data_IF_585069745343
#
_entry.id   IF_585069745343
#
_cell.length_a   1.000
_cell.length_b   1.000
_cell.length_c   1.000
_cell.angle_alpha   90.00
_cell.angle_beta   90.00
_cell.angle_gamma   90.00
#
_symmetry.space_group_name_H-M   'P 1'
#
loop_
_entity.id
_entity.type
_entity.pdbx_description
1 polymer ?
#
# COMPACT_ATOMS: atom_id res chain seq x y z
N UNK A 1 -17.85 6.24 2.60
CA UNK A 1 -17.96 4.78 1.64
C UNK A 1 -17.02 3.84 2.31
N UNK A 2 -17.96 2.68 1.63
CA UNK A 2 -17.68 1.34 2.24
C UNK A 2 -16.58 0.45 1.92
N UNK A 3 -15.17 1.02 1.48
CA UNK A 3 -13.99 0.02 0.81
C UNK A 3 -13.20 -0.30 2.01
N UNK A 4 -13.31 -1.16 2.45
CA UNK A 4 -12.40 -1.89 3.53
C UNK A 4 -11.08 -1.30 3.13
N UNK A 5 -10.39 -2.55 2.03
CA UNK A 5 -9.44 -2.81 1.39
C UNK A 5 -9.64 -2.43 -0.19
N UNK A 6 -8.24 -1.98 -0.76
CA UNK A 6 -8.06 -1.54 -2.49
C UNK A 6 -6.56 -2.54 -2.80
N UNK A 7 -7.39 -3.64 -3.56
CA UNK A 7 -5.90 -4.62 -4.13
C UNK A 7 -5.77 -3.53 -5.90
N UNK A 8 -4.66 -3.45 -6.00
CA UNK A 8 -4.39 -2.78 -7.43
C UNK A 8 -2.71 -3.50 -7.64
N UNK A 9 -2.45 -3.84 -9.16
CA UNK A 9 -1.37 -4.36 -9.36
C UNK A 9 -1.16 -3.16 -10.90
N UNK A 10 0.39 -2.14 -10.41
CA UNK A 10 1.19 -1.52 -11.44
C UNK A 10 2.51 -1.78 -11.46
N UNK A 11 3.62 -1.54 -12.74
CA UNK A 11 4.84 -1.51 -12.69
C UNK A 11 5.27 -0.12 -13.01
N UNK A 12 6.24 0.42 -11.92
CA UNK A 12 6.95 1.41 -11.69
C UNK A 12 8.49 0.57 -11.87
N UNK A 13 9.23 1.20 -12.98
CA UNK A 13 10.69 1.25 -13.13
C UNK A 13 10.99 0.13 -13.47
N UNK A 14 10.21 -0.58 -14.40
CA UNK A 14 10.36 -2.41 -14.11
C UNK A 14 9.72 -2.97 -13.43
N UNK A 15 9.78 -2.33 -12.29
CA UNK A 15 9.26 -3.08 -11.05
C UNK A 15 7.54 -3.92 -10.89
N UNK A 16 7.11 -4.80 -10.90
CA UNK A 16 6.02 -5.32 -10.83
C UNK A 16 5.30 -5.10 -9.14
N UNK A 17 4.87 -4.24 -9.02
CA UNK A 17 3.86 -4.41 -7.73
C UNK A 17 2.42 -4.81 -7.79
N UNK A 18 2.03 -5.35 -6.50
CA UNK A 18 1.11 -6.15 -6.06
C UNK A 18 0.54 -5.09 -4.92
N UNK A 19 -0.02 -3.92 -4.67
CA UNK A 19 -0.80 -3.10 -3.72
C UNK A 19 -1.45 -3.42 -2.80
N UNK A 20 -1.79 -3.89 -1.83
CA UNK A 20 -2.81 -3.40 -0.95
C UNK A 20 -3.25 -2.51 -0.30
N UNK A 21 -4.48 -1.96 -0.43
CA UNK A 21 -4.16 -0.74 0.36
C UNK A 21 -4.94 -0.81 1.20
N UNK A 22 -5.04 0.32 2.51
CA UNK A 22 -6.00 -0.32 3.85
C UNK A 22 -6.30 1.18 4.77
N UNK A 23 -7.25 1.00 5.56
CA UNK A 23 -6.96 2.19 6.42
C UNK A 23 -6.79 1.64 8.13
N UNK A 24 -6.30 2.55 8.54
CA UNK A 24 -6.39 1.98 9.93
C UNK A 24 -4.87 2.88 10.28
N UNK A 25 -3.69 2.36 11.15
CA UNK A 25 -2.69 2.85 11.68
C UNK A 25 -1.63 3.01 10.72
N UNK A 26 -1.25 4.13 10.19
CA UNK A 26 -0.49 4.77 9.47
C UNK A 26 0.94 3.48 8.97
N UNK A 27 0.93 2.95 8.19
CA UNK A 27 2.31 1.53 8.36
C UNK A 27 2.71 1.47 6.99
N UNK A 28 4.03 0.65 6.31
CA UNK A 28 4.51 0.42 5.07
C UNK A 28 4.98 -1.33 5.15
N UNK A 29 4.42 -2.54 4.50
CA UNK A 29 5.14 -3.14 4.72
C UNK A 29 5.40 -3.71 2.75
N UNK A 30 6.68 -4.29 2.76
CA UNK A 30 7.03 -4.74 1.95
C UNK A 30 7.01 -5.89 1.80
N UNK A 31 7.38 -7.29 1.12
CA UNK A 31 7.29 -8.62 1.36
C UNK A 31 6.98 -9.27 2.70
N UNK A 32 6.19 -8.44 3.06
CA UNK A 32 5.78 -8.97 4.96
C UNK A 32 6.38 -8.39 5.98
N UNK A 33 7.88 -7.81 5.78
CA UNK A 33 8.62 -6.53 6.71
C UNK A 33 7.84 -5.38 6.84
N UNK A 34 8.29 -4.59 7.72
CA UNK A 34 8.21 -3.18 7.82
C UNK A 34 9.20 -2.53 7.17
N UNK A 35 9.03 -1.42 6.44
CA UNK A 35 9.59 -0.92 5.38
C UNK A 35 9.55 0.78 5.24
N UNK A 36 10.74 0.91 5.12
CA UNK A 36 10.90 2.92 5.06
C UNK A 36 10.06 3.60 4.05
N UNK A 37 10.84 2.20 2.49
CA UNK A 37 10.11 2.61 0.93
C UNK A 37 9.88 1.11 0.29
N UNK A 38 8.97 1.83 -0.79
CA UNK A 38 9.26 0.16 -1.77
C UNK A 38 10.45 0.47 -2.73
N UNK A 39 11.03 -1.17 -2.20
CA UNK A 39 11.86 -0.74 -3.54
C UNK A 39 11.57 -1.02 -5.18
N UNK A 40 12.22 0.04 -5.91
CA UNK A 40 11.97 0.02 -6.97
C UNK A 40 13.11 -0.94 -8.16
N UNK A 41 13.79 -2.25 -7.63
CA UNK A 41 15.27 -2.83 -8.14
C UNK A 41 14.35 -3.97 -9.82
N UNK A 42 13.51 -3.70 -10.00
CA UNK A 42 13.10 -4.90 -11.16
C UNK A 42 12.24 -6.19 -11.02
N UNK A 43 12.53 -6.47 -9.46
CA UNK A 43 11.61 -7.18 -8.81
C UNK A 43 10.30 -7.53 -8.43
N UNK A 44 9.56 -8.22 -8.78
CA UNK A 44 7.99 -8.54 -7.86
C UNK A 44 7.90 -7.95 -6.52
N UNK A 45 7.22 -7.31 -6.09
CA UNK A 45 7.00 -7.02 -4.29
C UNK A 45 5.25 -6.86 -4.13
N UNK A 46 4.96 -7.83 -3.32
CA UNK A 46 3.85 -7.19 -2.51
C UNK A 46 3.96 -6.27 -1.68
N UNK A 47 3.25 -5.45 -1.84
CA UNK A 47 3.36 -3.89 -0.85
C UNK A 47 1.76 -3.99 0.27
N UNK A 48 1.78 -3.90 1.01
CA UNK A 48 0.71 -3.40 2.08
C UNK A 48 1.23 -2.12 2.54
N UNK A 49 0.06 -0.93 1.69
CA UNK A 49 -0.01 0.22 2.27
C UNK A 49 -1.48 0.62 3.44
N UNK A 50 -0.90 1.16 4.75
CA UNK A 50 -1.87 1.12 5.67
C UNK A 50 -1.98 3.00 5.68
N UNK A 51 -3.19 3.82 5.53
CA UNK A 51 -3.49 4.92 5.50
C UNK A 51 -4.06 5.03 6.66
N UNK A 52 -3.82 6.48 7.67
CA UNK A 52 -4.69 6.51 8.62
C UNK A 52 -6.37 6.53 8.37
N UNK A 53 -6.92 6.17 8.61
CA UNK A 53 -8.48 6.11 9.03
C UNK A 53 -9.01 7.89 9.12
N UNK A 54 -8.84 8.84 8.61
CA UNK A 54 -8.99 10.02 9.01
C UNK A 54 -10.32 9.90 8.73
N UNK A 55 -11.41 9.98 10.23
CA UNK A 55 -12.43 10.42 9.99
C UNK A 55 -13.44 11.34 9.21
N UNK A 56 -14.02 11.22 7.64
CA UNK A 56 -14.65 11.65 6.84
C UNK A 56 -15.38 12.64 7.85
N UNK A 57 -15.06 13.89 8.65
CA UNK A 57 -15.68 14.88 8.99
C UNK A 57 -16.54 15.80 8.09
N UNK A 58 -17.60 15.48 7.62
CA UNK A 58 -18.39 16.42 6.47
C UNK A 58 -18.66 17.87 7.48
N UNK A 59 -18.39 18.79 7.16
CA UNK A 59 -18.91 20.28 7.68
C UNK A 59 -20.02 20.42 6.85
#
# INVERSE_FOLDING_TARGET
>A
SGWNDVDLSIRINQTPLKISYRRGSPGLTVDGAPAPFVPLDGRPHYVVLTIEQSGFQSE
#
